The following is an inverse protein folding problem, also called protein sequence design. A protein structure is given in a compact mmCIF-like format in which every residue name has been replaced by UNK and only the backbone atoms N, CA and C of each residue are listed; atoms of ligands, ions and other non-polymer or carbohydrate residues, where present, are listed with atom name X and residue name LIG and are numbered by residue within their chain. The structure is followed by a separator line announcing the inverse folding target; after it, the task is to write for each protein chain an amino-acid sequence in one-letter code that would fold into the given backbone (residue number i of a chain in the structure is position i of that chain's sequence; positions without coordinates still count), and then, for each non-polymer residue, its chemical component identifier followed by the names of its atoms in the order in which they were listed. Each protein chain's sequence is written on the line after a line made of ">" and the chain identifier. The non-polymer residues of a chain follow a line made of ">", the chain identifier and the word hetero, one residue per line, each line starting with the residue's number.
data_IF_165672962589
#
_entry.id   IF_165672962589
#
_cell.length_a   1.000
_cell.length_b   1.000
_cell.length_c   1.000
_cell.angle_alpha   90.00
_cell.angle_beta   90.00
_cell.angle_gamma   90.00
#
_symmetry.space_group_name_H-M   'P 1'
#
loop_
_entity.id
_entity.type
_entity.pdbx_description
1 polymer ?
#
# COMPACT_ATOMS: atom_id res chain seq x y z
N UNK A 1 -32.80 45.59 5.92
CA UNK A 1 -31.84 47.32 5.93
C UNK A 1 -30.91 46.57 4.68
N UNK A 2 -30.49 47.04 3.50
CA UNK A 2 -29.12 46.99 2.53
C UNK A 2 -28.53 48.00 3.73
N UNK A 3 -27.11 47.27 3.76
CA UNK A 3 -26.11 48.31 3.83
C UNK A 3 -24.71 48.23 3.07
N UNK A 4 -24.55 47.96 1.16
CA UNK A 4 -23.10 47.55 0.71
C UNK A 4 -22.58 49.03 0.80
N UNK A 5 -20.96 48.85 1.38
CA UNK A 5 -20.28 49.99 0.65
C UNK A 5 -18.82 49.57 0.94
N UNK A 6 -18.03 49.33 -0.54
CA UNK A 6 -16.10 49.35 -0.92
C UNK A 6 -16.02 50.33 -0.23
N UNK A 7 -14.48 50.29 -0.86
CA UNK A 7 -13.13 49.94 -1.81
C UNK A 7 -12.16 49.81 -0.94
N UNK A 8 -11.39 49.40 -2.83
CA UNK A 8 -10.03 49.15 -2.43
C UNK A 8 -9.28 49.93 -1.85
N UNK A 9 -7.64 49.46 -1.49
CA UNK A 9 -6.58 49.76 -1.92
C UNK A 9 -5.63 48.89 -1.87
N UNK A 10 -4.57 48.70 -2.24
CA UNK A 10 -3.77 48.91 -3.35
C UNK A 10 -2.07 49.21 -3.57
N UNK A 11 -1.72 48.45 -4.26
CA UNK A 11 -0.32 48.69 -4.09
C UNK A 11 0.65 47.67 -2.38
N UNK A 12 2.00 47.37 -2.53
CA UNK A 12 3.37 47.17 -3.17
C UNK A 12 3.57 45.93 -3.13
N UNK A 13 3.43 44.91 -3.91
CA UNK A 13 4.74 44.18 -4.20
C UNK A 13 5.71 44.58 -4.95
N UNK A 14 6.44 45.63 -4.91
CA UNK A 14 7.94 45.23 -5.48
C UNK A 14 9.08 44.35 -4.79
N UNK A 15 9.28 43.23 -5.37
CA UNK A 15 10.34 42.45 -4.67
C UNK A 15 10.01 40.76 -5.26
N UNK A 16 9.51 40.81 -6.80
CA UNK A 16 8.72 39.08 -6.91
C UNK A 16 9.56 38.80 -7.95
N UNK A 17 10.94 38.78 -8.18
CA UNK A 17 11.69 37.75 -8.80
C UNK A 17 12.17 37.49 -8.30
N UNK A 18 13.16 37.81 -7.30
CA UNK A 18 14.65 37.08 -6.69
C UNK A 18 14.09 35.78 -5.94
N UNK A 19 12.74 36.22 -5.22
CA UNK A 19 12.08 35.33 -4.34
C UNK A 19 11.74 33.58 -4.47
N UNK A 20 11.18 33.72 -5.74
CA UNK A 20 10.78 32.94 -6.23
C UNK A 20 11.26 31.64 -6.88
N UNK A 21 12.53 32.12 -7.14
CA UNK A 21 13.76 30.90 -7.22
C UNK A 21 14.08 30.13 -6.28
N UNK A 22 14.22 31.37 -4.65
CA UNK A 22 14.73 30.35 -3.61
C UNK A 22 14.10 29.47 -3.09
N UNK A 23 12.90 29.83 -3.07
CA UNK A 23 11.53 29.42 -2.34
C UNK A 23 11.34 27.69 -2.44
N UNK A 24 11.59 26.96 -3.56
CA UNK A 24 10.64 26.20 -4.34
C UNK A 24 12.17 24.70 -4.25
N UNK A 25 13.32 25.55 -3.97
CA UNK A 25 14.46 24.82 -3.28
C UNK A 25 14.08 24.54 -1.77
N UNK A 26 14.05 25.46 -0.99
CA UNK A 26 13.89 24.97 0.47
C UNK A 26 12.76 24.04 0.61
N UNK A 27 11.49 24.18 -0.15
CA UNK A 27 10.14 23.30 -0.49
C UNK A 27 11.32 22.46 -0.67
N UNK A 28 11.66 21.55 -1.75
CA UNK A 28 12.62 20.48 -2.43
C UNK A 28 13.05 20.15 -0.95
N UNK A 29 13.86 21.16 -0.29
CA UNK A 29 15.09 20.39 0.90
C UNK A 29 14.19 19.75 1.74
N UNK A 30 12.69 20.48 2.56
CA UNK A 30 11.98 20.24 3.47
C UNK A 30 11.47 18.75 3.21
N UNK A 31 10.93 18.54 2.00
CA UNK A 31 10.35 17.21 1.35
C UNK A 31 11.16 16.44 1.17
N UNK A 32 12.25 16.46 1.13
CA UNK A 32 13.88 15.62 1.02
C UNK A 32 13.62 15.17 2.31
N UNK A 33 13.69 16.05 3.23
CA UNK A 33 14.04 15.64 4.86
C UNK A 33 13.19 15.00 5.04
N UNK A 34 11.93 15.29 4.92
CA UNK A 34 10.61 14.61 5.60
C UNK A 34 10.86 12.59 4.77
N UNK A 35 11.18 12.43 3.65
CA UNK A 35 10.73 11.54 2.85
C UNK A 35 12.31 10.74 3.27
N UNK A 36 13.07 11.82 3.55
CA UNK A 36 14.65 10.32 4.06
C UNK A 36 14.44 9.73 5.96
N UNK A 37 13.33 10.76 6.46
CA UNK A 37 13.26 10.52 7.96
C UNK A 37 12.13 9.34 8.13
N UNK A 38 10.74 9.59 6.83
CA UNK A 38 10.32 8.45 6.96
C UNK A 38 10.78 6.99 6.13
N UNK A 39 12.19 7.34 5.21
CA UNK A 39 12.64 6.06 4.53
C UNK A 39 13.66 5.54 6.61
N UNK A 40 13.90 6.01 6.86
CA UNK A 40 14.97 5.82 7.94
C UNK A 40 14.12 5.00 9.23
N UNK A 41 13.01 5.65 8.80
CA UNK A 41 11.84 4.95 10.00
C UNK A 41 11.97 3.47 9.28
N UNK A 42 11.18 3.26 8.37
CA UNK A 42 10.74 2.27 7.44
C UNK A 42 11.77 1.18 7.75
N UNK A 43 13.00 1.91 7.36
CA UNK A 43 14.30 0.88 7.75
C UNK A 43 14.64 0.42 8.70
N UNK A 44 14.43 1.43 9.96
CA UNK A 44 14.48 0.98 11.14
C UNK A 44 13.41 0.00 11.89
N UNK A 45 12.33 -0.20 10.85
CA UNK A 45 10.97 -0.65 11.59
C UNK A 45 12.16 -2.71 10.82
N UNK A 46 12.29 -2.62 9.54
CA UNK A 46 12.65 -3.25 8.85
C UNK A 46 13.87 -4.36 9.41
N UNK A 47 14.81 -3.47 9.63
CA UNK A 47 16.14 -3.71 10.76
C UNK A 47 15.22 -4.78 12.40
N UNK A 48 14.40 -3.92 12.54
CA UNK A 48 13.83 -4.45 14.31
C UNK A 48 13.13 -5.69 13.83
N UNK A 49 12.12 -6.02 12.88
CA UNK A 49 11.66 -7.25 12.20
C UNK A 49 12.57 -8.15 11.87
N UNK A 50 13.06 -7.87 11.34
CA UNK A 50 14.40 -9.18 10.73
C UNK A 50 15.50 -9.26 11.94
N UNK A 51 15.41 -8.73 12.99
CA UNK A 51 16.07 -9.49 14.43
C UNK A 51 15.08 -10.36 14.53
N UNK A 52 13.99 -9.56 15.25
CA UNK A 52 12.77 -10.39 15.51
C UNK A 52 12.69 -12.12 14.85
N UNK A 53 12.90 -12.10 13.80
CA UNK A 53 12.53 -13.20 13.06
C UNK A 53 14.05 -14.53 13.13
N UNK A 54 15.04 -13.50 13.05
CA UNK A 54 16.51 -14.31 13.45
C UNK A 54 16.66 -14.95 14.88
N UNK A 55 16.14 -14.60 15.95
CA UNK A 55 15.97 -14.37 17.10
C UNK A 55 15.68 -16.37 17.41
N UNK A 56 14.45 -16.31 16.63
CA UNK A 56 13.64 -17.39 16.40
C UNK A 56 13.80 -18.98 16.08
N UNK A 57 15.45 -19.43 15.36
CA UNK A 57 15.51 -20.92 15.58
C UNK A 57 17.32 -20.47 15.03
N UNK A 58 17.97 -21.37 15.71
CA UNK A 58 17.58 -22.59 15.52
C UNK A 58 17.64 -23.96 16.51
N UNK A 59 16.52 -24.40 16.86
CA UNK A 59 16.38 -25.79 17.38
C UNK A 59 15.63 -26.77 16.42
N UNK A 60 16.79 -27.87 16.61
CA UNK A 60 16.74 -29.19 15.69
C UNK A 60 16.02 -28.91 14.27
N UNK A 61 15.97 -29.89 13.69
CA UNK A 61 15.61 -30.00 12.24
C UNK A 61 13.99 -30.49 12.94
N UNK A 62 13.35 -29.32 13.04
CA UNK A 62 11.68 -29.43 12.78
C UNK A 62 11.11 -29.88 11.83
N UNK A 63 10.27 -30.63 11.73
CA UNK A 63 9.02 -31.03 10.19
C UNK A 63 8.94 -29.31 9.40
N UNK A 64 8.86 -29.47 8.61
CA UNK A 64 8.60 -28.27 7.71
C UNK A 64 7.43 -28.18 8.11
N UNK A 65 7.09 -26.23 7.89
CA UNK A 65 5.46 -25.78 8.64
C UNK A 65 4.50 -26.76 7.53
N UNK A 66 3.35 -27.11 8.82
CA UNK A 66 2.11 -28.02 7.57
C UNK A 66 1.84 -26.65 6.85
N UNK A 67 1.63 -26.80 5.44
CA UNK A 67 1.60 -26.25 4.52
C UNK A 67 0.29 -25.90 4.59
N UNK A 68 -0.17 -24.89 4.63
CA UNK A 68 -1.59 -24.43 5.01
C UNK A 68 -2.47 -25.35 4.08
N UNK A 69 -2.70 -26.32 4.85
CA UNK A 69 -3.88 -27.00 4.05
C UNK A 69 -4.69 -26.67 2.68
N UNK A 70 -4.05 -26.95 1.57
CA UNK A 70 -4.70 -26.62 0.48
C UNK A 70 -6.20 -27.56 0.34
N UNK A 71 -7.00 -26.61 0.26
CA UNK A 71 -8.07 -26.91 0.77
C UNK A 71 -8.86 -28.36 0.23
N UNK A 72 -9.10 -29.58 1.11
CA UNK A 72 -8.71 -30.58 1.18
C UNK A 72 -9.65 -31.51 0.65
N UNK A 73 -10.88 -30.09 -0.41
CA UNK A 73 -11.65 -31.10 -1.76
C UNK A 73 -10.66 -30.67 -2.98
N UNK A 74 -10.47 -31.84 -3.56
CA UNK A 74 -9.63 -31.95 -4.55
C UNK A 74 -10.15 -30.63 -5.81
N UNK A 75 -9.03 -30.45 -6.77
CA UNK A 75 -9.49 -29.16 -8.30
C UNK A 75 -11.16 -29.28 -8.01
N UNK A 76 -11.68 -30.37 -8.38
CA UNK A 76 -13.84 -30.49 -8.82
C UNK A 76 -14.20 -29.78 -7.90
N UNK A 77 -14.04 -29.89 -6.61
CA UNK A 77 -14.76 -29.36 -5.24
C UNK A 77 -14.39 -27.68 -5.12
N UNK A 78 -13.44 -27.51 -5.62
CA UNK A 78 -12.58 -26.05 -5.40
C UNK A 78 -13.75 -25.24 -6.74
N UNK A 79 -13.17 -25.86 -7.85
CA UNK A 79 -14.37 -25.33 -9.39
C UNK A 79 -15.86 -25.32 -8.89
N UNK A 80 -16.13 -26.37 -8.25
CA UNK A 80 -17.99 -26.49 -7.47
C UNK A 80 -18.27 -24.94 -6.75
N UNK A 81 -17.01 -24.67 -6.04
CA UNK A 81 -17.22 -23.49 -4.58
C UNK A 81 -17.09 -22.48 -5.50
N UNK A 82 -16.24 -22.29 -6.31
CA UNK A 82 -16.23 -21.05 -7.58
C UNK A 82 -17.18 -20.45 -8.16
N UNK A 83 -17.61 -21.78 -8.71
CA UNK A 83 -18.94 -21.55 -9.56
C UNK A 83 -20.01 -20.80 -8.56
N UNK A 84 -20.62 -21.76 -7.52
CA UNK A 84 -21.72 -21.41 -6.05
C UNK A 84 -21.50 -19.97 -6.07
N UNK A 85 -20.36 -19.13 -5.90
CA UNK A 85 -19.73 -17.86 -5.68
C UNK A 85 -20.20 -16.50 -7.03
N UNK A 86 -19.76 -17.16 -7.94
CA UNK A 86 -19.98 -16.63 -9.18
C UNK A 86 -21.85 -16.33 -9.39
N UNK A 87 -22.39 -17.55 -9.04
CA UNK A 87 -24.01 -18.05 -9.40
C UNK A 87 -24.56 -16.91 -8.12
N UNK A 88 -23.91 -16.69 -7.29
CA UNK A 88 -24.74 -15.75 -6.28
C UNK A 88 -24.12 -14.33 -6.23
N UNK A 89 -23.20 -13.92 -7.10
CA UNK A 89 -22.88 -12.30 -7.40
C UNK A 89 -21.81 -12.47 -6.14
N UNK A 90 -21.35 -13.14 -5.26
CA UNK A 90 -20.09 -12.84 -4.48
C UNK A 90 -18.90 -12.62 -5.73
N UNK A 91 -18.64 -13.61 -6.17
CA UNK A 91 -17.65 -13.03 -7.42
C UNK A 91 -18.17 -12.44 -8.68
N UNK A 92 -17.26 -11.87 -9.38
CA UNK A 92 -17.68 -11.47 -11.07
C UNK A 92 -16.83 -12.20 -11.96
N UNK A 93 -16.92 -12.26 -13.21
CA UNK A 93 -16.85 -13.40 -14.13
C UNK A 93 -15.16 -13.19 -14.52
N UNK A 94 -14.31 -12.11 -13.81
CA UNK A 94 -13.57 -12.00 -13.87
C UNK A 94 -12.36 -12.93 -13.08
N UNK A 95 -12.94 -12.77 -11.73
CA UNK A 95 -12.20 -13.11 -10.43
C UNK A 95 -12.50 -14.82 -10.63
N UNK A 96 -13.38 -15.47 -11.12
CA UNK A 96 -13.80 -16.53 -11.14
C UNK A 96 -12.50 -17.16 -12.13
N UNK A 97 -12.78 -16.63 -13.31
CA UNK A 97 -11.37 -17.03 -14.23
C UNK A 97 -10.14 -16.58 -13.72
N UNK A 98 -9.93 -16.08 -13.23
CA UNK A 98 -8.67 -15.57 -12.25
C UNK A 98 -8.17 -17.12 -11.07
N UNK A 99 -9.57 -17.30 -10.59
CA UNK A 99 -9.09 -18.55 -9.07
C UNK A 99 -9.27 -19.70 -9.79
N UNK A 100 -10.16 -20.22 -11.49
CA UNK A 100 -9.72 -21.22 -11.84
C UNK A 100 -8.72 -21.85 -11.95
N UNK A 101 -7.85 -20.44 -12.97
CA UNK A 101 -6.81 -20.73 -13.71
C UNK A 101 -5.44 -20.86 -12.19
N UNK A 102 -5.64 -20.46 -11.34
CA UNK A 102 -4.78 -20.37 -10.01
C UNK A 102 -4.84 -22.45 -9.18
N UNK A 103 -6.13 -22.61 -9.44
CA UNK A 103 -6.65 -23.53 -8.85
C UNK A 103 -6.09 -24.57 -9.72
N UNK A 104 -6.27 -24.17 -10.74
CA UNK A 104 -5.48 -25.59 -11.94
C UNK A 104 -4.06 -25.95 -12.13
N UNK A 105 -3.17 -24.56 -12.15
CA UNK A 105 -1.72 -24.16 -11.85
C UNK A 105 -1.59 -24.72 -10.43
N UNK A 106 -1.80 -24.36 -9.35
CA UNK A 106 -1.45 -25.23 -8.51
C UNK A 106 -2.12 -26.23 -7.62
N UNK A 107 -3.00 -27.40 -8.57
CA UNK A 107 -3.40 -28.67 -8.22
C UNK A 107 -2.44 -29.88 -9.15
#
# INVERSE_FOLDING_TARGET
>A
MFMRRRPLVGAAVVGGVAYHAGKKGQQARYAEDEQNQQIADLQQQNAQMQQQLHQQEPAAPAEAPPAAAAPAGGITEQLTQLKGLLDSGVLTQEEFQAAKAKVLAGG
#
